data_IF_021230232182
#
_entry.id   IF_021230232182
#
_cell.length_a   1.000
_cell.length_b   1.000
_cell.length_c   1.000
_cell.angle_alpha   90.00
_cell.angle_beta   90.00
_cell.angle_gamma   90.00
#
_symmetry.space_group_name_H-M   'P 1'
#
loop_
_entity.id
_entity.type
_entity.pdbx_description
1 polymer ?
#
# COMPACT_ATOMS: atom_id res chain seq x y z
N UNK A 1 2.96 -14.74 5.05
CA UNK A 1 2.46 -14.00 3.85
C UNK A 1 1.93 -13.10 4.29
N UNK A 2 2.51 -11.68 3.48
CA UNK A 2 2.15 -10.17 4.24
C UNK A 2 0.64 -9.80 3.99
N UNK A 3 0.11 -9.28 5.43
CA UNK A 3 -1.81 -8.96 5.62
C UNK A 3 -1.19 -7.65 5.16
N UNK A 4 -2.81 -6.87 4.67
CA UNK A 4 -2.58 -5.20 4.79
C UNK A 4 -3.11 -4.93 6.02
N UNK A 5 -2.52 -3.85 6.75
CA UNK A 5 -2.93 -3.47 7.29
C UNK A 5 -3.71 -2.31 7.41
N UNK A 6 -4.73 -2.47 8.43
CA UNK A 6 -6.11 -1.11 8.52
C UNK A 6 -5.90 -0.14 7.85
N UNK A 7 -5.03 0.38 7.86
CA UNK A 7 -4.49 1.53 7.80
C UNK A 7 -3.86 1.76 6.35
N UNK A 8 -3.51 0.71 5.90
CA UNK A 8 -3.36 0.65 4.55
C UNK A 8 -1.27 1.39 4.30
N UNK A 9 -0.87 1.47 5.49
CA UNK A 9 0.68 2.12 5.20
C UNK A 9 1.60 0.88 4.92
N UNK A 10 1.31 -0.27 4.95
CA UNK A 10 2.22 -1.29 4.44
C UNK A 10 1.70 -1.18 2.82
N UNK A 11 0.91 -0.67 2.42
CA UNK A 11 0.43 -1.10 1.10
C UNK A 11 1.43 -1.39 -0.08
N UNK A 12 2.78 -0.29 -0.12
CA UNK A 12 3.23 -0.84 -1.57
C UNK A 12 4.03 -1.79 -1.26
N UNK A 13 4.07 -2.27 -0.12
CA UNK A 13 5.39 -3.62 -0.48
C UNK A 13 4.03 -4.20 -0.07
N UNK A 14 3.07 -4.66 0.42
CA UNK A 14 1.60 -5.61 0.21
C UNK A 14 1.59 -5.43 -0.51
N UNK A 15 1.09 -4.27 -1.90
CA UNK A 15 1.08 -4.27 -3.30
C UNK A 15 1.62 -5.38 -4.34
N UNK A 16 3.32 -4.85 -4.30
CA UNK A 16 4.00 -5.70 -4.99
C UNK A 16 4.62 -6.84 -4.60
N UNK A 17 4.38 -7.46 -2.91
CA UNK A 17 3.93 -9.03 -3.19
C UNK A 17 2.96 -9.59 -3.38
N UNK A 18 1.91 -9.10 -3.32
CA UNK A 18 0.62 -9.62 -4.07
C UNK A 18 0.86 -9.41 -5.45
N UNK A 19 1.08 -8.87 -6.27
CA UNK A 19 1.33 -8.72 -7.65
C UNK A 19 2.28 -10.10 -7.66
N UNK A 20 3.47 -10.13 -7.31
CA UNK A 20 4.09 -11.24 -7.66
C UNK A 20 3.78 -12.27 -6.97
N UNK A 21 2.76 -12.55 -6.68
CA UNK A 21 1.96 -13.98 -6.00
C UNK A 21 1.58 -14.32 -6.77
N UNK A 22 0.61 -13.17 -7.77
CA UNK A 22 -0.56 -13.80 -8.45
C UNK A 22 0.11 -13.82 -9.91
N UNK A 23 1.20 -13.20 -9.82
CA UNK A 23 2.20 -13.68 -11.23
C UNK A 23 2.80 -15.31 -11.15
N UNK A 24 3.37 -15.72 -10.76
CA UNK A 24 3.79 -16.91 -10.23
C UNK A 24 2.64 -18.07 -10.07
N UNK A 25 1.56 -17.58 -10.09
CA UNK A 25 0.37 -18.43 -10.25
C UNK A 25 -0.19 -18.19 -11.93
N UNK A 26 0.16 -17.47 -12.41
CA UNK A 26 -0.14 -17.35 -14.04
C UNK A 26 -1.10 -16.55 -14.01
N UNK A 27 -1.39 -15.79 -13.18
CA UNK A 27 -2.59 -14.87 -13.25
C UNK A 27 -2.47 -13.41 -13.90
N UNK A 28 -1.23 -13.04 -14.80
CA UNK A 28 -0.89 -11.61 -15.54
C UNK A 28 -2.31 -11.27 -16.03
N UNK A 29 -2.95 -12.07 -17.10
CA UNK A 29 -3.75 -11.33 -17.86
C UNK A 29 -4.80 -10.89 -16.89
N UNK A 30 -5.75 -11.88 -15.79
CA UNK A 30 -6.55 -11.32 -14.64
C UNK A 30 -6.29 -10.12 -13.95
N UNK A 31 -4.69 -9.80 -13.75
CA UNK A 31 -4.18 -8.64 -13.15
C UNK A 31 -4.29 -7.39 -14.25
N UNK A 32 -3.94 -7.36 -15.07
CA UNK A 32 -4.43 -6.19 -16.16
C UNK A 32 -5.61 -5.76 -16.69
N UNK A 33 -6.44 -7.04 -16.70
CA UNK A 33 -7.67 -7.17 -17.24
C UNK A 33 -7.66 -6.97 -18.53
N UNK A 34 -6.60 -7.75 -19.45
CA UNK A 34 -6.37 -8.16 -20.77
C UNK A 34 -7.03 -9.99 -20.87
N UNK A 35 -7.48 -10.45 -20.09
CA UNK A 35 -8.07 -11.51 -19.73
C UNK A 35 -8.96 -11.71 -20.79
N UNK A 36 -9.23 -12.25 -21.65
CA UNK A 36 -10.57 -12.53 -22.34
C UNK A 36 -11.79 -13.37 -21.50
N UNK A 37 -12.82 -12.51 -21.33
CA UNK A 37 -13.87 -13.37 -20.63
C UNK A 37 -14.52 -14.08 -21.66
N UNK A 38 -14.71 -15.40 -21.16
CA UNK A 38 -15.33 -16.51 -22.34
C UNK A 38 -16.78 -15.94 -22.75
N UNK A 39 -17.31 -16.19 -24.06
CA UNK A 39 -18.62 -16.14 -24.04
C UNK A 39 -19.33 -17.27 -23.53
N UNK A 40 -20.20 -16.52 -22.27
CA UNK A 40 -21.42 -17.60 -22.45
C UNK A 40 -22.37 -18.24 -22.85
N UNK A 41 -22.20 -19.74 -23.49
CA UNK A 41 -23.27 -20.00 -24.17
C UNK A 41 -24.49 -20.26 -23.96
N UNK A 42 -25.33 -20.53 -24.74
CA UNK A 42 -27.17 -20.46 -24.10
C UNK A 42 -27.33 -22.01 -24.62
N UNK A 43 -28.41 -22.44 -23.05
CA UNK A 43 -28.92 -23.72 -23.97
C UNK A 43 -30.73 -23.61 -23.81
N UNK A 44 -31.02 -24.08 -25.33
CA UNK A 44 -32.22 -24.04 -25.53
C UNK A 44 -32.75 -25.44 -26.40
N UNK A 45 -34.07 -25.51 -25.84
CA UNK A 45 -34.45 -27.48 -26.62
C UNK A 45 -33.85 -28.39 -26.83
N UNK A 46 -32.80 -28.20 -25.22
CA UNK A 46 -31.62 -29.23 -25.46
C UNK A 46 -30.40 -29.26 -25.78
N UNK A 47 -30.38 -28.29 -26.67
CA UNK A 47 -29.03 -27.80 -27.45
C UNK A 47 -27.95 -26.91 -27.01
N UNK A 48 -27.09 -26.07 -27.40
CA UNK A 48 -26.10 -25.58 -26.79
C UNK A 48 -25.92 -24.48 -28.24
N UNK A 49 -26.44 -22.90 -27.85
CA UNK A 49 -25.63 -22.01 -28.68
C UNK A 49 -24.83 -20.91 -28.74
N UNK A 50 -24.75 -19.95 -29.40
CA UNK A 50 -23.94 -18.99 -29.70
C UNK A 50 -24.97 -18.21 -29.18
N UNK A 51 -24.77 -16.78 -27.87
CA UNK A 51 -25.86 -15.83 -27.94
C UNK A 51 -26.48 -15.05 -28.60
N UNK A 52 -25.23 -14.28 -29.57
CA UNK A 52 -25.63 -13.80 -31.19
C UNK A 52 -26.77 -14.65 -31.52
N UNK A 53 -26.91 -16.12 -31.78
CA UNK A 53 -27.64 -16.93 -32.62
C UNK A 53 -29.00 -16.57 -31.87
N UNK A 54 -29.88 -15.36 -31.60
CA UNK A 54 -31.35 -15.08 -31.59
C UNK A 54 -32.46 -16.26 -31.80
N UNK A 55 -31.85 -16.97 -33.08
CA UNK A 55 -33.14 -17.57 -33.82
C UNK A 55 -32.71 -19.36 -33.29
N UNK A 56 -31.07 -19.30 -32.88
CA UNK A 56 -31.49 -20.83 -31.84
C UNK A 56 -31.92 -21.94 -33.50
N UNK A 57 -30.70 -21.52 -34.35
CA UNK A 57 -30.74 -21.85 -35.73
C UNK A 57 -29.35 -22.80 -35.95
N UNK A 58 -28.71 -22.63 -35.12
CA UNK A 58 -27.16 -23.11 -35.55
C UNK A 58 -26.71 -23.60 -34.19
N UNK A 59 -26.96 -25.17 -33.80
CA UNK A 59 -26.35 -25.83 -32.69
C UNK A 59 -25.24 -25.68 -32.76
N UNK A 60 -24.70 -25.82 -31.12
CA UNK A 60 -22.94 -25.87 -31.08
C UNK A 60 -22.86 -27.23 -31.23
N UNK A 61 -21.77 -28.04 -32.21
CA UNK A 61 -21.26 -28.97 -31.82
C UNK A 61 -20.76 -29.50 -30.14
N UNK A 62 -20.76 -30.90 -29.95
CA UNK A 62 -19.96 -31.16 -28.27
C UNK A 62 -18.81 -30.59 -28.26
N UNK A 63 -18.27 -30.71 -29.24
CA UNK A 63 -16.21 -30.51 -29.32
C UNK A 63 -16.61 -28.87 -28.71
N UNK A 64 -17.21 -28.06 -29.43
CA UNK A 64 -17.86 -26.68 -29.29
C UNK A 64 -18.10 -26.21 -27.83
N UNK A 65 -18.80 -27.09 -27.47
CA UNK A 65 -19.57 -26.94 -26.18
C UNK A 65 -18.57 -27.21 -25.30
N UNK A 66 -17.98 -28.30 -25.13
CA UNK A 66 -16.79 -28.10 -24.61
C UNK A 66 -15.45 -27.75 -24.04
N UNK A 67 -15.43 -26.71 -25.73
CA UNK A 67 -13.75 -26.08 -25.51
C UNK A 67 -14.99 -24.57 -24.70
N UNK A 68 -16.24 -24.02 -25.22
CA UNK A 68 -16.25 -22.91 -24.39
C UNK A 68 -16.33 -22.76 -22.77
N UNK A 69 -17.09 -24.10 -22.84
CA UNK A 69 -17.35 -24.62 -20.92
C UNK A 69 -15.83 -24.65 -20.23
N UNK A 70 -14.66 -25.25 -20.92
CA UNK A 70 -13.58 -25.54 -20.17
C UNK A 70 -12.78 -24.10 -20.21
N UNK A 71 -13.10 -23.12 -21.29
CA UNK A 71 -12.34 -22.13 -20.98
C UNK A 71 -12.80 -21.50 -19.79
N UNK A 72 -14.73 -20.91 -20.18
CA UNK A 72 -15.21 -20.58 -18.80
C UNK A 72 -14.40 -20.97 -17.64
N UNK A 73 -14.70 -22.28 -17.50
CA UNK A 73 -14.69 -22.86 -16.11
C UNK A 73 -13.17 -22.28 -15.89
N UNK A 74 -12.33 -22.50 -16.77
CA UNK A 74 -10.62 -22.08 -16.11
C UNK A 74 -10.37 -20.43 -16.08
N UNK A 75 -11.46 -19.68 -16.70
CA UNK A 75 -10.81 -18.44 -16.51
C UNK A 75 -11.83 -18.01 -14.73
N UNK A 76 -12.86 -18.32 -14.82
CA UNK A 76 -13.61 -18.13 -13.56
C UNK A 76 -12.78 -18.81 -12.02
N UNK A 77 -11.71 -20.15 -12.52
CA UNK A 77 -11.02 -20.63 -11.26
C UNK A 77 -9.89 -19.68 -11.33
N UNK A 78 -9.12 -19.02 -11.95
CA UNK A 78 -8.60 -18.26 -12.36
C UNK A 78 -8.50 -17.14 -11.58
N UNK A 79 -10.18 -16.22 -11.59
CA UNK A 79 -10.86 -15.21 -10.70
C UNK A 79 -10.53 -15.58 -9.55
N UNK A 80 -11.17 -16.79 -8.88
CA UNK A 80 -11.21 -17.26 -8.22
C UNK A 80 -10.36 -17.19 -6.89
N UNK A 81 -9.27 -17.85 -7.71
CA UNK A 81 -7.33 -17.95 -7.32
C UNK A 81 -7.59 -16.70 -6.57
N UNK A 82 -7.31 -15.50 -7.63
CA UNK A 82 -6.80 -14.15 -7.18
C UNK A 82 -7.56 -13.75 -5.83
N UNK A 83 -8.96 -13.91 -6.00
CA UNK A 83 -9.59 -13.56 -5.03
C UNK A 83 -10.08 -14.29 -3.61
N UNK A 84 -9.33 -15.88 -3.38
CA UNK A 84 -9.11 -16.16 -2.65
C UNK A 84 -7.78 -15.43 -2.18
N UNK A 85 -7.02 -15.43 -2.23
CA UNK A 85 -5.57 -14.73 -2.34
C UNK A 85 -6.19 -13.30 -1.84
N UNK A 86 -6.64 -12.59 -2.05
CA UNK A 86 -7.19 -11.19 -1.88
C UNK A 86 -7.94 -11.45 0.52
N UNK A 87 -9.17 -12.57 -0.48
CA UNK A 87 -10.13 -12.60 1.01
C UNK A 87 -8.66 -12.99 1.97
N UNK A 88 -7.78 -13.91 2.06
CA UNK A 88 -6.82 -13.94 2.86
C UNK A 88 -5.72 -13.16 3.61
N UNK A 89 -5.63 -12.24 3.41
CA UNK A 89 -4.63 -11.49 3.40
C UNK A 89 -4.88 -9.92 3.49
N UNK A 90 -6.22 -9.56 3.43
CA UNK A 90 -7.05 -8.23 3.47
C UNK A 90 -8.00 -8.42 4.84
N UNK A 91 -7.51 -6.87 5.69
CA UNK A 91 -8.58 -7.14 6.87
C UNK A 91 -10.67 -7.33 6.25
N UNK A 92 -11.15 -7.92 7.17
CA UNK A 92 -12.74 -8.09 6.97
C UNK A 92 -13.35 -6.81 6.33
N UNK A 93 -13.39 -5.48 6.66
CA UNK A 93 -13.94 -4.19 6.82
C UNK A 93 -12.97 -4.01 4.85
N UNK A 94 -11.84 -4.13 4.72
CA UNK A 94 -11.40 -4.17 3.90
C UNK A 94 -11.91 -5.08 2.84
N UNK A 95 -12.06 -6.23 3.14
CA UNK A 95 -12.24 -7.37 1.52
C UNK A 95 -13.74 -6.89 1.42
N UNK A 96 -14.87 -6.80 2.46
CA UNK A 96 -16.28 -6.70 2.34
C UNK A 96 -16.41 -5.62 1.28
N UNK A 97 -15.71 -4.61 1.17
CA UNK A 97 -15.85 -3.05 0.55
C UNK A 97 -15.43 -3.79 -0.89
N UNK A 98 -14.77 -4.21 -1.40
CA UNK A 98 -14.32 -5.15 -2.38
C UNK A 98 -14.95 -5.90 -3.10
N UNK A 99 -15.38 -6.73 -2.01
CA UNK A 99 -15.50 -8.59 -2.80
C UNK A 99 -16.87 -8.50 -3.50
N UNK A 100 -17.78 -7.50 -3.82
CA UNK A 100 -18.74 -7.52 -4.82
C UNK A 100 -18.29 -7.26 -6.40
N UNK A 101 -17.07 -6.85 -6.33
CA UNK A 101 -16.45 -6.03 -7.54
C UNK A 101 -16.41 -7.52 -8.33
N UNK A 102 -16.31 -7.25 -9.87
CA UNK A 102 -16.95 -8.81 -10.47
C UNK A 102 -15.59 -9.47 -10.99
N UNK A 103 -14.74 -8.42 -11.23
CA UNK A 103 -13.30 -9.60 -11.41
C UNK A 103 -11.97 -8.63 -10.60
N UNK A 104 -11.05 -9.90 -10.41
CA UNK A 104 -9.76 -9.35 -10.00
C UNK A 104 -9.45 -8.10 -9.91
N UNK A 105 -9.13 -7.91 -11.65
CA UNK A 105 -8.65 -6.30 -11.86
C UNK A 105 -9.31 -5.12 -11.03
N UNK A 106 -10.77 -5.15 -10.94
CA UNK A 106 -11.96 -4.39 -10.40
C UNK A 106 -11.27 -3.92 -8.65
N UNK A 107 -10.93 -5.01 -8.86
CA UNK A 107 -10.72 -5.07 -7.10
C UNK A 107 -9.32 -5.19 -6.45
N UNK A 108 -8.26 -4.71 -7.34
CA UNK A 108 -7.04 -4.17 -7.14
C UNK A 108 -7.17 -2.75 -7.29
N UNK A 109 -7.94 -2.47 -8.33
CA UNK A 109 -7.76 -1.01 -8.74
C UNK A 109 -8.36 -0.01 -8.12
N UNK A 110 -9.51 -1.05 -7.06
CA UNK A 110 -10.10 -0.18 -6.17
C UNK A 110 -9.40 0.12 -4.71
N UNK A 111 -8.85 -1.06 -4.47
CA UNK A 111 -7.64 -1.05 -3.46
C UNK A 111 -6.62 0.27 -3.74
N UNK A 112 -5.84 0.07 -5.03
CA UNK A 112 -5.46 1.09 -5.56
C UNK A 112 -5.99 2.87 -5.19
N UNK A 113 -7.19 2.66 -5.49
CA UNK A 113 -7.57 4.28 -5.27
C UNK A 113 -7.49 4.70 -3.49
N UNK A 114 -8.11 3.31 -2.78
CA UNK A 114 -8.09 3.30 -1.51
C UNK A 114 -7.17 4.11 -0.83
N UNK A 115 -5.37 3.20 -1.51
CA UNK A 115 -4.15 3.72 -0.62
C UNK A 115 -3.27 4.31 -1.13
N UNK A 116 -3.80 4.76 -2.59
CA UNK A 116 -2.72 5.46 -3.44
C UNK A 116 -2.28 7.24 -2.93
N UNK A 117 -3.65 8.05 -2.64
CA UNK A 117 -4.11 9.18 -1.84
C UNK A 117 -3.04 9.45 -0.43
N UNK A 118 -3.49 8.26 0.56
CA UNK A 118 -2.51 7.89 2.04
C UNK A 118 -0.93 7.69 1.55
N UNK A 119 -0.78 6.88 0.47
CA UNK A 119 0.56 6.71 0.69
C UNK A 119 1.63 8.27 -0.48
N UNK A 120 0.92 8.96 -0.99
CA UNK A 120 1.37 10.10 -1.46
C UNK A 120 1.38 10.51 -1.06
N UNK A 121 0.28 11.22 0.45
CA UNK A 121 0.28 11.76 1.08
C UNK A 121 1.52 12.22 2.24
N UNK A 122 1.74 10.61 2.88
CA UNK A 122 2.78 10.20 3.55
C UNK A 122 4.15 10.16 3.28
N UNK A 123 4.20 9.96 2.01
CA UNK A 123 5.39 9.93 1.34
C UNK A 123 6.24 11.67 0.83
N UNK A 124 4.97 12.71 0.30
CA UNK A 124 5.32 13.40 0.79
C UNK A 124 5.57 14.34 2.22
N UNK A 125 4.75 14.21 3.34
CA UNK A 125 5.35 14.61 4.39
C UNK A 125 6.33 13.94 4.91
N UNK A 126 7.28 12.94 5.13
CA UNK A 126 8.11 12.75 5.83
C UNK A 126 9.19 13.36 4.99
N UNK A 127 9.20 13.13 2.98
CA UNK A 127 10.18 14.01 2.17
C UNK A 127 10.24 15.89 2.64
N UNK A 128 9.28 16.16 2.87
CA UNK A 128 9.20 17.67 3.54
C UNK A 128 9.59 18.03 5.04
N UNK A 129 9.54 17.16 5.45
CA UNK A 129 10.04 16.84 6.88
C UNK A 129 11.36 16.54 6.59
N UNK A 130 12.36 15.64 5.88
CA UNK A 130 13.81 15.61 5.69
C UNK A 130 14.04 16.80 5.07
N UNK A 131 13.45 17.57 4.50
CA UNK A 131 14.09 18.81 3.68
C UNK A 131 14.02 19.49 4.46
N UNK A 132 12.59 19.75 5.56
CA UNK A 132 13.14 21.00 6.23
C UNK A 132 14.22 21.33 6.90
N UNK A 133 14.69 22.83 6.85
CA UNK A 133 16.30 23.41 7.29
C UNK A 133 15.69 24.39 8.38
N UNK A 134 16.57 24.51 9.28
CA UNK A 134 16.59 25.60 10.01
C UNK A 134 16.67 26.79 9.23
N UNK A 135 16.33 28.00 9.66
CA UNK A 135 16.37 29.13 9.17
C UNK A 135 16.85 29.99 9.82
N UNK A 136 17.72 29.98 10.69
CA UNK A 136 17.95 30.64 11.44
C UNK A 136 16.99 31.76 12.85
N UNK A 137 15.91 31.04 12.97
CA UNK A 137 14.92 32.51 13.66
C UNK A 137 14.59 31.61 15.06
N UNK A 138 13.61 31.39 15.33
CA UNK A 138 13.49 30.57 16.79
C UNK A 138 13.45 29.08 16.76
N UNK A 139 14.76 28.59 17.25
CA UNK A 139 14.47 27.19 17.39
C UNK A 139 13.50 26.26 17.83
N UNK A 140 12.88 26.76 18.60
CA UNK A 140 11.49 26.22 19.45
C UNK A 140 10.16 26.01 18.33
N UNK A 141 10.17 26.92 17.71
CA UNK A 141 9.46 27.35 16.42
C UNK A 141 9.80 25.74 15.24
N UNK A 142 11.22 26.10 14.95
CA UNK A 142 11.29 24.82 14.06
C UNK A 142 10.93 23.52 14.30
N UNK A 143 11.39 23.34 15.93
CA UNK A 143 11.04 21.79 16.50
C UNK A 143 9.84 21.88 16.46
N UNK A 144 9.27 22.89 16.41
CA UNK A 144 7.36 22.55 17.10
C UNK A 144 6.78 21.96 15.97
N UNK A 145 7.32 22.33 14.68
CA UNK A 145 7.21 22.24 13.26
C UNK A 145 7.76 21.15 12.49
N UNK A 146 8.75 20.48 13.17
CA UNK A 146 9.32 19.15 13.22
C UNK A 146 8.17 18.22 13.58
N UNK A 147 7.94 18.60 15.17
CA UNK A 147 6.88 17.59 15.95
C UNK A 147 5.07 17.59 15.01
N UNK A 148 5.16 18.99 14.38
CA UNK A 148 3.57 18.49 13.54
C UNK A 148 3.72 17.71 12.87
N UNK A 149 4.78 17.38 11.61
CA UNK A 149 5.16 16.79 10.81
C UNK A 149 4.85 15.21 11.50
N UNK A 150 5.86 14.90 12.61
CA UNK A 150 5.96 13.44 13.03
C UNK A 150 4.41 12.91 13.83
N UNK A 151 3.42 13.80 13.89
CA UNK A 151 2.11 13.90 14.78
C UNK A 151 1.37 13.38 13.49
N UNK A 152 1.60 13.92 12.22
CA UNK A 152 0.70 14.03 10.91
C UNK A 152 1.33 12.68 10.47
N UNK A 153 2.55 11.88 10.22
CA UNK A 153 2.88 10.80 10.09
C UNK A 153 2.48 10.30 11.24
N UNK A 154 2.51 9.69 12.61
CA UNK A 154 1.76 8.79 13.51
C UNK A 154 0.33 8.72 12.84
N UNK A 155 -0.56 10.15 12.94
CA UNK A 155 -1.95 9.99 12.19
C UNK A 155 -2.07 8.98 10.92
N UNK A 156 -1.32 9.00 10.57
CA UNK A 156 -1.00 8.20 9.02
C UNK A 156 -0.33 6.66 9.42
N UNK A 157 -0.27 6.44 10.27
CA UNK A 157 0.09 5.11 10.69
C UNK A 157 1.67 4.82 9.84
N UNK A 158 2.53 5.94 10.14
CA UNK A 158 3.93 5.76 9.76
C UNK A 158 4.99 6.66 10.95
N UNK A 159 4.30 5.88 12.56
CA UNK A 159 4.75 6.76 13.40
C UNK A 159 6.35 6.85 13.26
N UNK A 160 7.34 7.80 13.45
CA UNK A 160 8.96 7.85 13.52
C UNK A 160 9.16 7.62 14.93
N UNK A 161 10.46 6.57 14.72
CA UNK A 161 11.03 6.06 16.20
C UNK A 161 11.84 7.24 16.23
N UNK A 162 11.69 7.46 18.02
CA UNK A 162 12.67 8.59 18.27
C UNK A 162 14.32 8.71 17.80
N UNK A 163 14.43 7.77 17.33
CA UNK A 163 15.79 7.66 17.05
C UNK A 163 16.01 8.26 15.62
N UNK A 164 14.94 8.17 14.76
CA UNK A 164 14.48 8.53 13.17
C UNK A 164 14.27 10.12 13.29
N UNK A 165 13.34 10.61 14.32
CA UNK A 165 12.83 11.69 14.33
C UNK A 165 14.56 12.49 14.98
N UNK A 166 15.09 12.14 15.69
CA UNK A 166 15.91 12.87 16.08
C UNK A 166 17.17 13.60 15.44
N UNK A 167 17.24 11.81 14.17
CA UNK A 167 18.51 12.13 13.25
C UNK A 167 17.75 13.18 11.75
N UNK A 168 16.82 12.97 11.62
CA UNK A 168 15.92 14.12 11.04
C UNK A 168 16.39 15.80 11.51
N UNK A 169 15.89 15.46 12.53
CA UNK A 169 15.61 17.04 13.41
C UNK A 169 17.41 17.31 13.02
N UNK A 170 18.44 16.57 13.55
CA UNK A 170 19.95 16.90 13.78
C UNK A 170 20.37 17.22 12.02
N UNK A 171 19.65 16.23 11.07
CA UNK A 171 19.89 16.56 9.96
C UNK A 171 19.45 18.08 9.51
N UNK A 172 18.47 18.31 9.87
CA UNK A 172 17.88 19.94 9.45
C UNK A 172 18.90 21.33 9.91
N UNK A 173 19.82 20.98 10.93
CA UNK A 173 20.65 21.72 11.31
C UNK A 173 22.15 21.79 11.29
N UNK A 174 22.28 20.94 9.70
CA UNK A 174 23.55 21.35 9.34
C UNK A 174 24.06 22.33 9.25
N UNK A 175 23.29 23.50 8.88
CA UNK A 175 23.83 24.90 8.54
C UNK A 175 24.40 25.65 9.50
N UNK A 176 24.17 25.33 10.89
CA UNK A 176 24.46 26.00 11.86
C UNK A 176 25.23 25.00 12.56
N UNK A 177 26.57 24.44 13.12
CA UNK A 177 27.33 23.98 13.40
C UNK A 177 27.42 23.65 14.44
N UNK A 178 27.03 24.57 15.54
CA UNK A 178 27.07 24.52 17.18
C UNK A 178 25.83 23.67 18.05
N UNK A 179 24.36 24.05 17.30
CA UNK A 179 23.39 23.75 17.16
C UNK A 179 23.28 21.72 16.54
N UNK A 180 24.01 21.98 15.23
CA UNK A 180 24.19 20.45 14.62
C UNK A 180 24.40 19.52 15.94
N UNK A 181 25.89 19.98 16.29
CA UNK A 181 26.76 19.11 17.35
C UNK A 181 25.72 19.19 18.66
N UNK A 182 24.63 19.82 19.14
CA UNK A 182 23.80 19.78 20.10
C UNK A 182 22.67 18.61 19.96
N UNK A 183 22.44 19.21 18.96
CA UNK A 183 21.24 18.10 18.56
C UNK A 183 21.75 16.62 18.00
N UNK A 184 23.27 16.14 17.72
CA UNK A 184 23.42 15.04 17.29
C UNK A 184 23.95 14.16 18.52
N UNK A 185 24.46 15.13 19.35
CA UNK A 185 24.72 14.51 21.21
C UNK A 185 23.70 14.03 21.71
N UNK A 186 22.64 14.96 21.72
CA UNK A 186 20.66 14.66 22.29
C UNK A 186 20.52 13.21 21.61
N UNK A 187 20.96 13.32 20.35
CA UNK A 187 20.39 12.25 19.49
C UNK A 187 20.74 10.43 19.83
N UNK A 188 22.10 11.07 20.17
CA UNK A 188 22.73 9.30 20.43
C UNK A 188 23.83 9.47 22.07
N UNK A 189 23.03 9.41 23.20
CA UNK A 189 23.72 9.55 24.48
C UNK A 189 24.89 8.49 24.27
N UNK A 190 24.75 7.48 23.53
CA UNK A 190 26.17 6.15 23.46
C UNK A 190 27.25 6.74 22.87
N UNK A 191 27.48 7.48 22.18
CA UNK A 191 28.55 8.54 21.41
C UNK A 191 29.20 9.27 22.72
N UNK A 192 29.05 9.80 23.83
CA UNK A 192 29.35 10.10 25.08
C UNK A 192 29.96 9.74 26.14
N UNK A 193 31.04 8.84 26.37
CA UNK A 193 30.88 8.06 27.98
C UNK A 193 30.98 9.26 29.04
N UNK A 194 29.41 8.69 29.56
CA UNK A 194 28.55 9.14 30.75
C UNK A 194 27.57 8.84 31.16
N UNK A 195 27.27 8.03 31.87
CA UNK A 195 25.76 7.19 32.31
C UNK A 195 25.04 8.04 32.25
N UNK A 196 23.98 8.70 31.58
CA UNK A 196 22.55 9.12 31.25
C UNK A 196 22.01 8.86 30.36
N UNK A 197 20.70 7.81 30.34
CA UNK A 197 19.71 7.86 29.02
C UNK A 197 19.08 9.30 29.01
N UNK A 198 19.92 10.43 28.08
CA UNK A 198 19.99 11.46 28.14
C UNK A 198 18.63 11.65 26.72
N UNK A 199 17.14 11.72 27.21
CA UNK A 199 16.13 11.18 26.49
C UNK A 199 15.83 12.74 25.57
N UNK A 200 15.25 12.92 24.57
CA UNK A 200 15.11 13.69 23.49
C UNK A 200 14.54 15.28 24.50
N UNK A 201 13.83 15.31 25.77
CA UNK A 201 13.11 16.44 26.72
C UNK A 201 14.53 16.75 27.08
N UNK A 202 15.55 16.11 27.04
CA UNK A 202 16.84 16.71 28.29
C UNK A 202 17.78 17.69 27.10
N UNK A 203 17.79 17.25 25.72
CA UNK A 203 17.95 17.93 25.04
C UNK A 203 17.55 19.04 24.22
N UNK A 204 16.02 19.17 24.47
CA UNK A 204 15.29 20.02 24.39
C UNK A 204 15.71 21.23 24.94
N UNK A 205 16.02 20.83 26.41
CA UNK A 205 16.07 21.76 27.76
C UNK A 205 17.42 22.06 27.42
N UNK A 206 18.38 21.26 26.89
CA UNK A 206 19.82 22.07 26.68
C UNK A 206 20.15 22.97 25.79
N UNK A 207 19.02 23.18 24.37
CA UNK A 207 18.78 23.85 23.50
C UNK A 207 18.07 25.26 23.61
N UNK A 208 17.34 25.22 24.64
CA UNK A 208 16.17 26.64 25.19
C UNK A 208 17.27 27.47 26.10
N UNK A 209 18.30 26.89 26.99
CA UNK A 209 18.99 27.43 27.87
C UNK A 209 20.39 28.11 27.52
#
# INVERSE_FOLDING_TARGET
MITLNEDGSNWPVYRAQLQSQLEVRGLNRHLRGTGIVPTEIIRHGGRYYYPSDIGFRQPLMPGQVNYHENRLKTYRANEAKGKNLLSATLPTLIYQRIMRLKTLRDQLEELDKMFASNHRSKMSLKEEMEKLRYDGGLIRSHIWRLEEYRDQLLDLGQGLSDWEFATIFAGSLKGYPDLHAIALKAANPALYRGNRKVGLKEAYDALID
#
